data_IF_578678449015
#
_entry.id   IF_578678449015
#
_cell.length_a   1.000
_cell.length_b   1.000
_cell.length_c   1.000
_cell.angle_alpha   90.00
_cell.angle_beta   90.00
_cell.angle_gamma   90.00
#
_symmetry.space_group_name_H-M   'P 1'
#
loop_
_entity.id
_entity.type
_entity.pdbx_description
1 polymer ?
#
# COMPACT_ATOMS: atom_id res chain seq x y z
N UNK A 1 1.20 24.85 -17.05
CA UNK A 1 1.65 24.31 -18.51
C UNK A 1 0.44 22.79 -18.51
N UNK A 2 0.33 22.16 -19.79
CA UNK A 2 -0.81 21.69 -19.93
C UNK A 2 -0.15 20.32 -21.24
N UNK A 3 0.40 19.45 -21.06
CA UNK A 3 0.29 18.13 -22.18
C UNK A 3 -0.45 17.03 -22.19
N UNK A 4 -0.98 16.40 -23.62
CA UNK A 4 -1.98 15.51 -23.56
C UNK A 4 -1.23 14.69 -24.70
N UNK A 5 -1.37 13.47 -24.71
CA UNK A 5 -0.79 12.18 -25.14
C UNK A 5 -2.01 11.67 -25.79
N UNK A 6 -2.57 11.63 -27.45
CA UNK A 6 -3.78 10.55 -27.66
C UNK A 6 -3.63 9.70 -28.66
N UNK A 7 -4.17 8.41 -28.19
CA UNK A 7 -4.30 7.34 -29.27
C UNK A 7 -2.69 6.62 -28.83
N UNK A 8 -2.27 6.88 -27.44
CA UNK A 8 -0.82 5.83 -27.68
C UNK A 8 -1.15 3.87 -27.98
N UNK A 9 -0.52 3.61 -28.32
CA UNK A 9 -0.25 2.00 -28.44
C UNK A 9 0.71 2.02 -28.17
N UNK A 10 0.95 0.61 -26.81
CA UNK A 10 2.32 0.37 -26.85
C UNK A 10 2.15 -1.55 -26.67
N UNK A 11 2.75 -2.22 -27.42
CA UNK A 11 2.10 -3.47 -27.86
C UNK A 11 0.86 -3.45 -28.03
N UNK A 12 0.01 -4.90 -27.07
CA UNK A 12 -1.42 -5.06 -26.89
C UNK A 12 -2.13 -4.10 -26.31
N UNK A 13 -1.07 -3.08 -25.48
CA UNK A 13 -1.93 -2.07 -24.58
C UNK A 13 -2.04 -0.40 -25.32
N UNK A 14 -3.43 -0.28 -25.20
CA UNK A 14 -4.11 0.73 -26.27
C UNK A 14 -4.69 1.83 -25.09
N UNK A 15 -4.14 3.02 -25.07
CA UNK A 15 -5.07 4.36 -24.18
C UNK A 15 -5.22 5.61 -25.23
N UNK A 16 -6.42 5.46 -24.94
CA UNK A 16 -7.24 7.09 -25.68
C UNK A 16 -6.38 8.24 -25.55
N UNK A 17 -6.30 8.45 -24.36
CA UNK A 17 -6.18 10.00 -23.67
C UNK A 17 -5.23 9.73 -22.47
N UNK A 18 -3.97 10.42 -22.75
CA UNK A 18 -3.21 11.09 -21.43
C UNK A 18 -2.79 12.42 -21.22
N UNK A 19 -3.00 12.67 -19.74
CA UNK A 19 -3.39 14.03 -19.97
C UNK A 19 -2.40 14.56 -18.70
N UNK A 20 -1.67 15.71 -18.73
CA UNK A 20 -1.60 16.13 -17.60
C UNK A 20 -0.71 17.90 -17.58
N UNK A 21 -1.99 18.30 -16.24
CA UNK A 21 -2.06 19.87 -16.56
C UNK A 21 -1.53 20.48 -14.96
N UNK A 22 -0.52 21.74 -15.25
CA UNK A 22 -0.17 21.92 -13.95
C UNK A 22 -0.58 23.58 -14.34
N UNK A 23 -1.30 24.30 -13.20
CA UNK A 23 -1.53 25.46 -13.26
C UNK A 23 -0.95 25.83 -11.93
N UNK A 24 -0.45 27.15 -11.60
CA UNK A 24 0.06 27.63 -10.63
C UNK A 24 0.06 28.68 -10.25
N UNK A 25 -0.58 29.46 -9.32
CA UNK A 25 -1.18 30.79 -8.72
C UNK A 25 0.15 31.32 -7.62
N UNK A 26 -0.13 32.92 -7.21
CA UNK A 26 0.88 33.05 -6.32
C UNK A 26 0.63 32.22 -4.79
N UNK A 27 -0.37 31.81 -4.56
CA UNK A 27 -0.08 30.93 -3.19
C UNK A 27 -0.71 29.32 -3.50
N UNK A 28 -1.21 28.96 -4.80
CA UNK A 28 -2.16 28.03 -5.19
C UNK A 28 -1.53 27.06 -6.20
N UNK A 29 -0.53 25.51 -6.08
CA UNK A 29 -0.49 25.06 -7.15
C UNK A 29 -1.73 24.23 -7.42
N UNK A 30 -2.34 23.77 -8.71
CA UNK A 30 -3.06 22.66 -8.96
C UNK A 30 -2.08 21.82 -10.24
N UNK A 31 -2.44 20.40 -9.78
CA UNK A 31 -1.71 19.63 -10.56
C UNK A 31 -3.24 18.59 -10.56
N UNK A 32 -3.31 18.61 -11.57
CA UNK A 32 -3.96 17.18 -12.46
C UNK A 32 -3.69 16.37 -13.71
N UNK A 33 -3.59 14.98 -13.39
CA UNK A 33 -2.76 14.15 -14.14
C UNK A 33 -4.03 12.88 -14.52
N UNK A 34 -3.70 11.87 -15.63
CA UNK A 34 -4.30 11.09 -15.69
C UNK A 34 -4.61 10.28 -17.25
N UNK A 35 -5.37 9.28 -17.41
CA UNK A 35 -6.06 8.29 -18.52
C UNK A 35 -7.39 8.22 -18.49
N UNK A 36 -7.97 8.41 -19.73
CA UNK A 36 -9.16 8.28 -20.25
C UNK A 36 -9.66 7.43 -20.98
N UNK A 37 -9.67 6.54 -21.28
CA UNK A 37 -10.51 5.33 -22.19
C UNK A 37 -11.84 5.49 -22.35
N UNK A 38 -12.08 5.80 -24.07
CA UNK A 38 -13.56 6.05 -24.32
C UNK A 38 -14.14 4.77 -24.30
N UNK A 39 -15.45 5.24 -24.68
CA UNK A 39 -16.57 3.85 -24.78
C UNK A 39 -16.27 3.47 -25.92
N UNK A 40 -15.38 3.90 -27.01
CA UNK A 40 -15.68 3.18 -28.26
C UNK A 40 -14.05 2.49 -28.30
N UNK A 41 -13.01 2.76 -27.03
CA UNK A 41 -11.51 2.05 -26.54
C UNK A 41 -12.19 0.24 -26.61
N UNK A 42 -11.32 -0.65 -27.50
CA UNK A 42 -11.96 -1.70 -27.71
C UNK A 42 -11.02 -3.17 -26.81
N UNK A 43 -10.53 -2.18 -25.83
CA UNK A 43 -10.19 -2.85 -24.97
C UNK A 43 -10.83 -2.73 -23.53
N UNK A 44 -10.94 -1.66 -22.92
CA UNK A 44 -11.39 -0.93 -21.56
C UNK A 44 -11.85 0.39 -21.71
N UNK A 45 -13.37 0.79 -20.98
CA UNK A 45 -13.75 1.73 -21.12
C UNK A 45 -13.23 2.48 -19.74
N UNK A 46 -12.62 2.96 -19.02
CA UNK A 46 -12.86 3.78 -17.23
C UNK A 46 -11.82 5.69 -17.39
N UNK A 47 -11.79 6.10 -17.39
CA UNK A 47 -11.17 7.27 -16.34
C UNK A 47 -10.25 7.42 -14.66
N UNK A 48 -9.42 7.71 -15.01
CA UNK A 48 -8.27 7.54 -13.39
C UNK A 48 -7.93 9.18 -13.83
N UNK A 49 -8.16 9.68 -12.96
CA UNK A 49 -7.72 11.38 -12.55
C UNK A 49 -7.13 11.37 -11.14
N UNK A 50 -5.81 11.75 -11.31
CA UNK A 50 -4.69 12.15 -9.95
C UNK A 50 -4.68 13.96 -9.99
N UNK A 51 -5.55 14.18 -9.18
CA UNK A 51 -5.56 15.55 -8.50
C UNK A 51 -5.06 16.15 -7.21
N UNK A 52 -4.21 17.29 -7.50
CA UNK A 52 -3.40 17.39 -6.71
C UNK A 52 -3.34 19.04 -6.10
N UNK A 53 -3.29 19.64 -5.21
CA UNK A 53 -3.53 21.29 -4.73
C UNK A 53 -2.53 21.31 -3.45
N UNK A 54 -1.71 22.25 -3.99
CA UNK A 54 -0.55 22.56 -3.47
C UNK A 54 -1.15 24.08 -2.47
N UNK A 55 -1.17 24.28 -1.17
CA UNK A 55 -1.49 25.53 -0.83
C UNK A 55 -1.12 26.05 0.59
N UNK A 56 0.07 26.92 0.32
CA UNK A 56 0.87 27.77 1.12
C UNK A 56 1.49 26.37 1.95
N UNK A 57 0.86 25.74 2.97
CA UNK A 57 1.51 24.69 3.71
C UNK A 57 1.19 23.02 3.89
N UNK A 58 -0.20 23.16 3.22
CA UNK A 58 -0.63 22.07 3.17
C UNK A 58 -1.00 21.92 1.47
N UNK A 59 -0.69 20.21 1.15
CA UNK A 59 -0.86 19.69 0.28
C UNK A 59 -2.03 18.53 0.40
N UNK A 60 -2.26 18.45 -0.96
CA UNK A 60 -3.78 17.46 -1.03
C UNK A 60 -3.51 16.35 -2.44
N UNK A 61 -3.75 15.16 -2.33
CA UNK A 61 -3.87 14.68 -3.54
C UNK A 61 -4.51 13.66 -3.09
N UNK A 62 -5.45 13.17 -4.84
CA UNK A 62 -6.29 12.54 -4.40
C UNK A 62 -6.78 12.05 -5.60
N UNK A 63 -6.99 10.48 -5.78
CA UNK A 63 -6.91 9.64 -7.35
C UNK A 63 -8.49 9.13 -7.59
N UNK A 64 -9.29 9.63 -8.19
CA UNK A 64 -10.31 9.11 -8.48
C UNK A 64 -10.31 8.17 -9.73
N UNK A 65 -10.42 7.14 -9.86
CA UNK A 65 -10.80 5.72 -10.88
C UNK A 65 -12.48 5.23 -10.89
N UNK A 66 -12.90 5.78 -12.32
CA UNK A 66 -14.29 5.25 -12.57
C UNK A 66 -14.10 4.16 -13.97
N UNK A 67 -15.07 3.38 -13.32
CA UNK A 67 -14.77 2.31 -14.85
C UNK A 67 -15.54 3.20 -16.34
N UNK A 68 -16.21 2.16 -17.27
CA UNK A 68 -16.67 2.03 -18.23
C UNK A 68 -18.49 2.91 -18.32
N UNK A 69 -19.16 2.35 -17.27
CA UNK A 69 -20.18 3.01 -16.98
C UNK A 69 -20.60 4.14 -15.67
N UNK A 70 -19.29 4.83 -15.55
CA UNK A 70 -18.81 5.89 -14.79
C UNK A 70 -19.12 6.11 -12.95
N UNK A 71 -19.61 4.45 -12.85
CA UNK A 71 -19.31 3.95 -11.17
C UNK A 71 -17.67 4.40 -10.62
N UNK A 72 -17.80 4.88 -9.53
CA UNK A 72 -16.47 5.05 -9.06
C UNK A 72 -16.24 4.02 -8.05
N UNK A 73 -14.92 3.26 -8.63
CA UNK A 73 -14.33 2.13 -7.90
C UNK A 73 -12.89 2.57 -7.07
N UNK A 74 -12.37 3.87 -7.15
CA UNK A 74 -11.51 4.05 -6.17
C UNK A 74 -11.58 5.85 -6.27
N UNK A 75 -11.98 5.82 -4.98
CA UNK A 75 -11.80 7.53 -4.37
C UNK A 75 -11.07 7.54 -3.22
N UNK A 76 -10.03 7.82 -3.39
CA UNK A 76 -8.92 7.80 -2.21
C UNK A 76 -7.67 8.99 -2.08
N UNK A 77 -7.55 9.65 -1.19
CA UNK A 77 -6.19 10.59 -1.03
C UNK A 77 -5.98 10.88 -0.40
N UNK A 78 -4.94 11.49 -0.08
CA UNK A 78 -4.21 12.24 1.15
C UNK A 78 -3.91 13.50 1.20
N UNK A 79 -4.46 14.23 2.60
CA UNK A 79 -4.05 15.58 2.71
C UNK A 79 -2.45 15.23 3.92
N UNK A 80 -1.41 16.26 3.10
CA UNK A 80 -0.13 16.23 3.65
C UNK A 80 0.47 18.16 4.50
N UNK A 81 0.33 18.12 5.83
CA UNK A 81 0.71 19.28 6.00
C UNK A 81 2.12 19.32 7.26
N UNK A 82 3.04 20.35 7.43
CA UNK A 82 4.08 20.87 8.46
C UNK A 82 3.47 19.92 9.89
N UNK A 83 4.36 18.85 10.40
CA UNK A 83 4.33 18.97 11.74
C UNK A 83 5.09 19.88 12.81
N UNK A 84 4.19 20.20 13.42
CA UNK A 84 5.13 21.39 14.46
C UNK A 84 4.85 20.71 16.01
N UNK A 85 5.62 20.33 16.66
CA UNK A 85 5.56 20.37 18.20
C UNK A 85 6.80 21.44 19.26
N UNK A 86 5.83 22.28 19.25
CA UNK A 86 6.59 23.53 20.05
C UNK A 86 6.58 24.69 19.26
N UNK A 87 7.62 25.58 19.80
CA UNK A 87 7.55 27.34 19.00
C UNK A 87 9.04 26.91 18.33
N UNK A 88 9.52 26.50 17.01
CA UNK A 88 9.81 26.22 15.93
C UNK A 88 9.85 25.85 14.77
N UNK A 89 10.84 25.15 13.87
CA UNK A 89 11.09 24.88 12.57
C UNK A 89 10.03 23.72 12.60
N UNK A 90 9.08 22.90 11.36
CA UNK A 90 8.53 21.81 11.53
C UNK A 90 9.42 20.66 11.86
N UNK A 91 8.77 19.58 12.82
CA UNK A 91 9.48 18.81 13.19
C UNK A 91 8.84 17.37 12.56
N UNK A 92 8.18 17.50 11.00
CA UNK A 92 8.40 16.41 10.14
C UNK A 92 6.87 16.78 9.31
N UNK A 93 6.13 15.67 9.21
CA UNK A 93 4.82 15.87 8.08
C UNK A 93 3.75 14.51 8.82
N UNK A 94 2.89 15.48 9.30
CA UNK A 94 1.36 14.56 9.39
C UNK A 94 0.58 14.82 8.17
N UNK A 95 0.20 13.45 8.14
CA UNK A 95 -0.62 12.81 7.21
C UNK A 95 -1.90 12.22 7.41
N UNK A 96 -3.62 12.47 6.63
CA UNK A 96 -4.61 12.14 6.61
C UNK A 96 -5.26 11.49 5.35
N UNK A 97 -6.02 10.51 5.54
CA UNK A 97 -6.29 9.68 4.05
C UNK A 97 -7.81 10.85 4.14
N UNK A 98 -8.22 10.85 2.53
CA UNK A 98 -9.15 11.53 2.51
C UNK A 98 -9.64 10.96 1.46
N UNK A 99 -11.26 10.84 1.32
CA UNK A 99 -12.14 11.56 1.75
C UNK A 99 -12.82 10.92 3.07
N UNK A 100 -13.36 11.58 4.26
CA UNK A 100 -13.50 10.94 4.96
C UNK A 100 -14.79 9.26 4.75
N UNK A 101 -15.26 9.20 3.64
CA UNK A 101 -15.69 8.02 2.95
C UNK A 101 -14.68 7.79 1.86
N UNK A 102 -13.98 7.09 1.99
CA UNK A 102 -12.77 6.56 0.46
C UNK A 102 -13.89 5.68 0.33
N UNK A 103 -13.90 5.47 -1.11
CA UNK A 103 -13.98 4.26 -1.62
C UNK A 103 -12.41 3.22 -2.53
N UNK A 104 -12.99 2.18 -2.39
CA UNK A 104 -11.74 1.19 -2.80
C UNK A 104 -12.87 0.09 -3.14
N UNK A 105 -12.12 -0.53 -4.96
CA UNK A 105 -12.98 -1.55 -5.30
C UNK A 105 -14.62 -1.74 -5.29
N UNK A 106 -14.87 -0.30 -5.24
CA UNK A 106 -16.23 0.19 -5.49
C UNK A 106 -17.18 -0.02 -4.24
N UNK A 107 -16.48 -0.81 -3.42
CA UNK A 107 -16.72 -0.48 -1.62
C UNK A 107 -16.48 0.83 -0.83
N UNK A 108 -17.54 1.10 -0.12
CA UNK A 108 -17.75 2.76 0.40
C UNK A 108 -16.28 1.97 1.95
N UNK A 109 -15.88 2.87 2.29
CA UNK A 109 -15.31 2.53 3.70
C UNK A 109 -15.46 3.35 4.58
N UNK A 110 -14.86 3.74 6.19
CA UNK A 110 -15.06 4.48 6.73
C UNK A 110 -14.22 4.69 7.86
N UNK A 111 -13.33 5.25 8.50
CA UNK A 111 -12.47 6.05 9.39
C UNK A 111 -13.27 5.73 10.62
N UNK A 112 -12.79 4.90 11.75
CA UNK A 112 -12.72 4.85 13.34
C UNK A 112 -12.21 6.43 13.47
N UNK A 113 -13.42 7.03 14.29
CA UNK A 113 -13.16 8.80 13.95
C UNK A 113 -12.06 8.85 15.14
N UNK A 114 -11.10 8.10 15.84
CA UNK A 114 -9.58 9.16 15.88
C UNK A 114 -8.17 8.88 15.19
N UNK A 115 -8.72 7.45 14.28
CA UNK A 115 -8.14 6.47 14.06
C UNK A 115 -7.46 7.06 12.45
N UNK A 116 -7.14 8.24 11.49
CA UNK A 116 -6.63 8.53 10.33
C UNK A 116 -6.15 9.57 10.80
N UNK A 117 -4.38 9.14 10.41
CA UNK A 117 -3.01 10.09 11.28
C UNK A 117 -1.79 9.25 10.94
N UNK A 118 -1.03 9.52 10.51
CA UNK A 118 0.12 9.46 10.10
C UNK A 118 1.06 10.55 10.53
N UNK A 119 2.42 10.65 10.86
CA UNK A 119 3.29 11.49 11.63
C UNK A 119 4.32 10.21 10.68
N UNK A 120 5.57 11.41 9.89
CA UNK A 120 6.75 11.06 9.99
C UNK A 120 7.62 12.36 10.31
N UNK A 121 8.16 11.97 11.37
CA UNK A 121 9.31 12.89 11.86
C UNK A 121 10.60 13.13 11.09
N UNK A 122 11.32 14.53 11.41
CA UNK A 122 12.66 14.39 10.63
C UNK A 122 13.76 13.45 10.83
N UNK A 123 14.04 12.85 11.74
CA UNK A 123 14.68 11.73 11.94
C UNK A 123 14.03 10.34 11.70
N UNK A 124 13.08 10.32 10.58
CA UNK A 124 12.36 9.63 9.69
C UNK A 124 11.89 8.64 11.04
N UNK A 125 11.21 8.86 12.64
CA UNK A 125 10.49 8.40 13.19
C UNK A 125 9.08 8.36 12.41
N UNK A 126 7.99 7.23 12.15
CA UNK A 126 6.92 6.96 12.19
C UNK A 126 6.14 7.18 12.53
N UNK A 127 4.74 7.45 13.06
CA UNK A 127 3.57 6.89 13.76
C UNK A 127 2.76 7.23 13.32
N UNK A 128 1.95 6.41 13.18
CA UNK A 128 0.57 5.95 12.41
C UNK A 128 -0.71 5.54 13.29
N UNK A 129 -1.82 5.71 13.37
CA UNK A 129 -2.96 5.13 13.53
C UNK A 129 -4.17 5.55 12.68
N UNK A 130 -4.18 4.41 11.60
CA UNK A 130 -5.58 4.19 10.46
C UNK A 130 -5.68 3.00 10.60
N UNK A 131 -7.38 3.29 11.11
CA UNK A 131 -8.16 2.23 10.69
C UNK A 131 -9.32 2.61 9.94
N UNK A 132 -9.27 1.49 8.98
CA UNK A 132 -10.52 1.81 8.26
C UNK A 132 -10.97 0.52 7.57
N UNK A 133 -12.43 0.79 7.77
CA UNK A 133 -13.09 -0.60 7.85
C UNK A 133 -14.29 -0.25 6.73
N UNK A 134 -15.28 -1.34 5.91
CA UNK A 134 -16.74 -1.42 5.57
C UNK A 134 -17.41 -2.22 6.06
N UNK A 135 -18.80 -1.94 6.33
CA UNK A 135 -19.78 -2.31 6.70
C UNK A 135 -20.03 -3.74 7.16
N UNK A 136 -19.24 -4.87 6.16
CA UNK A 136 -18.56 -6.34 6.47
C UNK A 136 -17.32 -6.66 7.12
N UNK A 137 -17.01 -5.34 7.06
CA UNK A 137 -15.29 -5.82 8.01
C UNK A 137 -14.29 -6.19 7.08
N UNK A 138 -14.75 -5.90 6.20
CA UNK A 138 -13.49 -5.79 5.10
C UNK A 138 -12.41 -4.47 5.17
N UNK A 139 -11.36 -4.62 5.46
CA UNK A 139 -9.85 -3.52 5.60
C UNK A 139 -9.10 -3.21 6.22
N UNK A 140 -8.47 -2.26 6.82
CA UNK A 140 -6.93 -2.10 6.92
C UNK A 140 -7.05 -1.32 8.26
N UNK A 141 -5.87 -1.38 8.95
CA UNK A 141 -5.10 -1.09 10.17
C UNK A 141 -4.05 -1.27 10.20
N UNK A 142 -3.35 0.55 10.76
CA UNK A 142 -1.92 0.14 10.60
C UNK A 142 -1.75 1.45 12.18
N UNK A 143 -1.16 0.53 13.09
CA UNK A 143 -1.07 1.54 13.73
C UNK A 143 0.44 1.57 14.98
N UNK A 144 0.94 2.63 15.47
CA UNK A 144 2.33 2.43 15.77
C UNK A 144 1.96 1.99 17.45
N UNK A 145 2.84 1.03 18.42
CA UNK A 145 2.79 0.56 19.60
C UNK A 145 3.08 1.79 20.28
N UNK A 146 2.46 2.47 21.23
CA UNK A 146 2.14 3.13 22.13
C UNK A 146 3.17 2.99 23.11
N UNK A 147 3.79 3.63 23.75
CA UNK A 147 4.78 3.68 24.86
C UNK A 147 6.52 3.11 24.15
N UNK A 148 6.63 2.74 22.88
CA UNK A 148 7.73 2.80 22.93
C UNK A 148 8.66 3.85 22.28
N UNK A 149 9.66 4.26 23.42
CA UNK A 149 11.01 5.41 22.81
C UNK A 149 11.99 4.80 22.61
N UNK A 150 12.10 3.52 22.38
CA UNK A 150 13.46 3.08 22.05
C UNK A 150 13.75 2.76 20.48
N UNK A 151 12.61 1.94 20.14
CA UNK A 151 12.54 1.52 18.87
C UNK A 151 12.40 3.21 17.82
N UNK A 152 13.04 2.96 16.46
CA UNK A 152 12.79 4.11 15.46
C UNK A 152 11.36 4.07 14.93
N UNK A 153 10.90 2.52 15.16
CA UNK A 153 9.94 2.37 14.56
C UNK A 153 9.19 0.81 15.30
N UNK A 154 8.18 0.84 15.20
CA UNK A 154 7.54 -0.03 15.97
C UNK A 154 5.73 0.08 15.75
N UNK A 155 5.24 -0.82 14.53
CA UNK A 155 4.11 -0.65 13.68
C UNK A 155 3.61 -2.42 13.62
N UNK A 156 2.29 -1.84 14.09
CA UNK A 156 1.55 -3.44 13.62
C UNK A 156 0.68 -2.88 12.48
N UNK A 157 0.53 -4.13 11.27
CA UNK A 157 -0.43 -3.56 10.16
C UNK A 157 -1.00 -5.03 10.35
N UNK A 158 -2.52 -4.87 9.69
CA UNK A 158 -3.91 -5.29 9.78
C UNK A 158 -4.32 -5.45 8.43
N UNK A 159 -4.60 -5.70 7.47
CA UNK A 159 -5.60 -6.43 6.52
C UNK A 159 -6.31 -7.43 6.36
N UNK A 160 -7.36 -7.10 6.40
CA UNK A 160 -8.93 -8.18 6.79
C UNK A 160 -10.01 -8.81 5.49
N UNK A 161 -9.34 -9.05 4.88
CA UNK A 161 -10.87 -9.82 3.45
C UNK A 161 -10.74 -8.91 2.51
N UNK A 162 -9.83 -8.63 2.44
CA UNK A 162 -9.93 -7.79 1.04
C UNK A 162 -10.01 -8.61 -0.32
N UNK A 163 -11.27 -8.64 -0.94
CA UNK A 163 -11.27 -9.12 -2.40
C UNK A 163 -11.02 -9.15 -3.31
N UNK A 164 -9.95 -9.90 -3.88
CA UNK A 164 -8.85 -10.04 -4.88
C UNK A 164 -9.49 -9.70 -5.90
N UNK A 165 -11.31 -10.26 -6.45
CA UNK A 165 -11.86 -9.87 -7.25
C UNK A 165 -11.95 -7.85 -7.53
N UNK A 166 -12.69 -7.71 -6.56
CA UNK A 166 -12.93 -6.26 -6.54
C UNK A 166 -11.89 -5.69 -6.87
N UNK A 167 -10.42 -5.76 -6.15
CA UNK A 167 -9.58 -4.67 -6.40
C UNK A 167 -9.10 -5.18 -7.94
N UNK A 168 -9.12 -6.26 -8.60
CA UNK A 168 -8.70 -6.58 -9.88
C UNK A 168 -9.49 -5.92 -11.01
N UNK A 169 -10.69 -5.56 -10.38
CA UNK A 169 -11.67 -4.68 -11.52
C UNK A 169 -11.33 -3.34 -11.55
N UNK A 170 -10.45 -2.49 -10.96
CA UNK A 170 -10.30 -1.55 -10.52
C UNK A 170 -9.03 -1.17 -11.51
N UNK A 171 -8.52 -2.31 -11.46
CA UNK A 171 -6.91 -2.44 -12.31
C UNK A 171 -7.26 -2.81 -13.71
N UNK A 172 -7.23 -2.21 -14.48
CA UNK A 172 -7.46 -1.83 -15.91
C UNK A 172 -6.09 -3.11 -16.26
N UNK A 173 -6.28 -4.08 -17.45
CA UNK A 173 -5.34 -5.31 -17.78
C UNK A 173 -4.64 -6.44 -16.82
N UNK A 174 -5.25 -6.13 -15.65
CA UNK A 174 -4.80 -7.09 -14.53
C UNK A 174 -5.51 -8.35 -14.99
N UNK A 175 -5.08 -9.71 -14.84
CA UNK A 175 -5.77 -10.64 -14.97
C UNK A 175 -6.43 -10.73 -13.63
N UNK A 176 -7.36 -12.01 -14.46
CA UNK A 176 -8.78 -12.07 -13.91
C UNK A 176 -8.02 -12.96 -12.67
N UNK A 177 -8.28 -12.69 -11.08
CA UNK A 177 -8.04 -12.99 -10.09
C UNK A 177 -8.62 -13.05 -8.91
N UNK A 178 -9.48 -14.15 -7.94
CA UNK A 178 -10.18 -14.44 -7.04
C UNK A 178 -9.92 -14.67 -5.67
N UNK A 179 -10.30 -14.62 -4.71
CA UNK A 179 -10.06 -15.05 -3.30
C UNK A 179 -10.02 -13.87 -2.49
N UNK A 180 -10.19 -14.24 -1.06
CA UNK A 180 -9.83 -12.96 -0.05
C UNK A 180 -8.39 -13.21 0.87
N UNK A 181 -8.21 -11.70 0.75
CA UNK A 181 -6.36 -11.51 0.83
C UNK A 181 -6.83 -11.14 2.64
N UNK A 182 -5.79 -11.60 3.41
CA UNK A 182 -5.77 -11.21 5.00
C UNK A 182 -3.89 -10.99 5.06
N UNK A 183 -3.66 -10.45 5.89
CA UNK A 183 -2.61 -10.43 5.90
C UNK A 183 -2.43 -9.49 7.58
N UNK A 184 -1.14 -10.01 8.44
CA UNK A 184 -0.65 -9.39 9.80
C UNK A 184 0.98 -8.98 9.59
N UNK A 185 1.86 -8.22 10.34
CA UNK A 185 2.44 -7.91 10.10
C UNK A 185 2.90 -7.12 11.40
N UNK A 186 3.87 -6.94 12.07
CA UNK A 186 4.64 -6.43 12.86
C UNK A 186 6.04 -6.44 12.11
N UNK A 187 6.47 -4.92 12.62
CA UNK A 187 7.71 -4.38 12.23
C UNK A 187 8.06 -3.16 13.29
N UNK A 188 9.98 -4.19 13.96
CA UNK A 188 10.01 -3.07 15.12
C UNK A 188 11.70 -2.87 14.58
N UNK A 189 12.09 -1.50 14.48
CA UNK A 189 13.11 -0.96 13.81
C UNK A 189 13.66 -0.62 14.75
N UNK A 190 15.26 -0.71 15.69
CA UNK A 190 16.44 -0.25 16.55
C UNK A 190 17.09 0.53 16.08
N UNK A 191 18.11 0.97 16.46
CA UNK A 191 19.10 1.60 15.78
C UNK A 191 20.41 0.21 15.07
N UNK A 192 20.29 -0.44 15.26
CA UNK A 192 21.04 -1.57 15.55
C UNK A 192 20.38 -2.74 14.61
N UNK A 193 18.83 -2.87 15.36
CA UNK A 193 18.49 -4.30 14.88
C UNK A 193 17.18 -3.94 14.12
N UNK A 194 16.41 -5.17 12.87
CA UNK A 194 15.41 -4.71 12.36
C UNK A 194 14.54 -6.45 12.51
N UNK A 195 13.36 -5.90 13.40
CA UNK A 195 12.77 -7.35 13.51
C UNK A 195 11.07 -7.23 12.75
N UNK A 196 11.36 -8.24 11.73
CA UNK A 196 9.53 -8.57 11.03
C UNK A 196 8.74 -9.61 11.18
N UNK A 197 7.51 -9.87 11.75
CA UNK A 197 6.70 -11.01 11.40
C UNK A 197 5.69 -10.91 10.24
N UNK A 198 5.21 -11.70 9.51
CA UNK A 198 4.57 -11.28 8.40
C UNK A 198 3.55 -12.61 8.20
N UNK A 199 2.33 -12.81 8.39
CA UNK A 199 1.74 -13.38 8.19
C UNK A 199 0.46 -13.11 6.70
N UNK A 200 0.18 -14.03 5.85
CA UNK A 200 -0.83 -13.59 5.01
C UNK A 200 -1.24 -14.81 4.72
N UNK A 201 -2.86 -14.43 3.98
CA UNK A 201 -3.42 -16.11 3.63
C UNK A 201 -4.19 -15.24 2.29
N UNK A 202 -4.68 -16.46 1.54
CA UNK A 202 -5.99 -16.07 -0.16
C UNK A 202 -6.44 -17.12 0.48
N UNK A 203 -7.91 -16.85 1.07
CA UNK A 203 -8.72 -18.19 0.80
C UNK A 203 -9.35 -18.32 -0.51
N UNK A 204 -9.63 -19.70 -1.08
CA UNK A 204 -10.26 -20.07 -2.36
C UNK A 204 -9.63 -19.23 -3.24
N UNK A 205 -8.14 -19.09 -3.35
CA UNK A 205 -7.78 -18.43 -4.63
C UNK A 205 -7.56 -18.55 -5.90
N UNK A 206 -8.24 -18.03 -6.69
CA UNK A 206 -8.57 -18.47 -8.08
C UNK A 206 -7.83 -17.61 -9.24
N UNK A 207 -7.33 -18.08 -9.99
CA UNK A 207 -6.17 -16.99 -11.09
C UNK A 207 -6.51 -17.62 -12.40
N UNK A 208 -6.89 -17.06 -13.27
CA UNK A 208 -7.42 -17.41 -14.62
C UNK A 208 -8.21 -18.37 -14.68
N UNK A 209 -9.40 -18.24 -14.01
CA UNK A 209 -10.52 -19.50 -13.43
C UNK A 209 -10.05 -20.58 -13.28
N UNK A 210 -8.76 -20.94 -13.04
CA UNK A 210 -8.19 -21.91 -12.46
C UNK A 210 -8.19 -21.97 -11.07
N UNK A 211 -8.84 -22.75 -10.49
CA UNK A 211 -8.60 -23.07 -9.37
C UNK A 211 -7.30 -23.44 -8.10
N UNK A 212 -6.86 -22.62 -7.24
CA UNK A 212 -5.49 -22.90 -6.73
C UNK A 212 -5.77 -23.15 -5.26
N UNK A 213 -6.57 -23.15 -4.95
CA UNK A 213 -6.79 -23.46 -3.48
C UNK A 213 -6.91 -22.07 -2.31
N UNK A 214 -6.71 -22.83 -0.91
CA UNK A 214 -5.99 -21.63 0.24
C UNK A 214 -4.29 -21.65 0.24
N UNK A 215 -4.37 -20.20 -0.05
CA UNK A 215 -2.57 -20.01 0.12
C UNK A 215 -2.10 -19.13 1.57
N UNK A 216 -1.45 -20.01 2.15
CA UNK A 216 -0.39 -19.26 3.60
C UNK A 216 0.77 -19.02 3.10
N UNK A 217 1.06 -17.97 3.88
CA UNK A 217 2.40 -17.42 3.48
C UNK A 217 2.93 -16.90 5.26
N UNK A 218 4.36 -17.24 5.37
CA UNK A 218 4.78 -16.47 6.78
C UNK A 218 6.07 -16.68 6.26
N UNK A 219 6.39 -15.27 7.18
CA UNK A 219 7.97 -14.61 7.39
C UNK A 219 8.23 -14.39 8.39
N UNK A 220 9.23 -14.74 9.36
CA UNK A 220 9.94 -14.05 10.12
C UNK A 220 11.44 -13.67 9.82
N UNK A 221 11.42 -12.09 10.38
CA UNK A 221 13.20 -11.87 10.26
C UNK A 221 13.59 -11.24 11.90
N UNK A 222 14.45 -11.84 12.47
CA UNK A 222 14.64 -11.57 13.50
C UNK A 222 16.30 -11.40 14.22
N UNK A 223 16.69 -10.63 15.10
CA UNK A 223 17.98 -9.68 15.68
C UNK A 223 18.42 -11.31 16.35
N UNK A 224 19.88 -11.75 15.83
CA UNK A 224 20.56 -12.73 16.99
C UNK A 224 21.35 -12.14 17.67
N UNK A 225 22.42 -13.02 18.19
CA UNK A 225 23.58 -12.49 18.73
C UNK A 225 24.91 -12.13 17.96
N UNK A 226 25.31 -11.62 18.38
CA UNK A 226 26.41 -11.09 17.75
C UNK A 226 26.45 -10.14 15.99
N UNK A 227 24.99 -9.56 15.80
CA UNK A 227 24.71 -8.74 14.75
C UNK A 227 24.42 -9.87 14.10
N UNK A 228 24.54 -11.60 13.88
CA UNK A 228 23.58 -12.05 13.46
C UNK A 228 22.21 -11.85 12.74
N UNK A 229 21.13 -12.30 11.73
CA UNK A 229 19.88 -11.65 11.60
C UNK A 229 19.60 -13.27 11.42
N UNK A 230 18.47 -14.00 11.78
CA UNK A 230 17.89 -15.05 10.94
C UNK A 230 16.54 -14.39 10.55
N UNK A 231 16.21 -15.50 8.76
CA UNK A 231 14.82 -15.15 8.39
C UNK A 231 14.27 -16.88 8.39
N UNK A 232 13.15 -16.98 9.00
CA UNK A 232 12.37 -17.87 8.47
C UNK A 232 11.27 -17.46 7.56
N UNK A 233 10.73 -18.95 6.73
CA UNK A 233 9.64 -18.26 5.93
C UNK A 233 8.98 -19.84 5.48
N UNK A 234 7.44 -19.93 5.26
CA UNK A 234 7.13 -21.04 4.92
C UNK A 234 6.23 -20.72 4.15
N UNK A 235 5.46 -21.50 2.87
CA UNK A 235 4.67 -21.21 2.10
C UNK A 235 3.36 -22.46 2.60
N UNK A 236 2.20 -22.87 2.77
CA UNK A 236 0.93 -23.43 2.47
C UNK A 236 0.26 -23.48 1.77
N UNK A 237 -0.36 -24.42 1.12
CA UNK A 237 -1.49 -24.76 -0.09
C UNK A 237 -1.74 -26.08 0.82
N UNK A 238 -3.67 -25.71 0.35
CA UNK A 238 -4.64 -26.45 1.27
C UNK A 238 -4.40 -26.79 2.58
N UNK A 239 -3.56 -26.09 3.58
CA UNK A 239 -3.26 -26.43 4.92
C UNK A 239 -2.05 -27.71 4.73
N UNK A 240 -1.44 -27.42 3.43
CA UNK A 240 -0.27 -28.72 3.51
C UNK A 240 1.17 -27.51 3.44
N UNK A 241 2.29 -27.97 4.19
CA UNK A 241 3.17 -27.17 3.99
C UNK A 241 4.12 -27.65 2.56
N UNK A 242 4.39 -26.69 1.70
CA UNK A 242 4.70 -27.12 0.25
C UNK A 242 6.11 -26.19 0.16
N UNK A 243 6.83 -25.61 0.98
CA UNK A 243 7.75 -24.72 1.02
C UNK A 243 8.16 -24.29 2.31
N UNK A 244 9.59 -24.61 2.54
CA UNK A 244 10.28 -23.84 4.16
C UNK A 244 11.39 -23.33 3.65
N UNK A 245 11.86 -22.44 4.16
CA UNK A 245 12.99 -21.91 3.73
C UNK A 245 13.70 -21.37 5.21
N UNK A 246 14.88 -21.16 5.40
CA UNK A 246 16.19 -20.43 6.41
C UNK A 246 16.83 -19.74 5.92
N UNK A 247 17.27 -18.97 6.28
CA UNK A 247 18.26 -17.55 6.40
C UNK A 247 18.72 -17.02 7.41
N UNK A 248 20.26 -16.99 7.16
CA UNK A 248 20.87 -15.87 8.32
C UNK A 248 21.90 -15.51 7.41
N UNK A 249 21.70 -13.63 7.87
CA UNK A 249 22.62 -12.67 7.79
C UNK A 249 23.96 -12.60 8.84
N UNK A 250 25.06 -12.66 8.30
CA UNK A 250 26.39 -12.85 9.00
C UNK A 250 26.86 -11.61 8.66
N UNK A 251 26.93 -10.81 9.69
CA UNK A 251 27.94 -9.65 9.04
C UNK A 251 29.50 -10.05 9.20
N UNK A 252 29.82 -9.05 8.16
CA UNK A 252 31.06 -9.77 7.95
C UNK A 252 32.49 -8.53 8.54
N UNK A 253 33.36 -8.51 9.26
CA UNK A 253 34.48 -7.65 9.39
C UNK A 253 34.48 -6.75 8.31
N UNK A 254 34.43 -6.68 6.96
CA UNK A 254 35.06 -6.42 5.51
C UNK A 254 33.74 -5.66 5.35
N UNK A 255 32.86 -5.45 5.58
CA UNK A 255 31.75 -4.51 5.54
C UNK A 255 30.85 -5.44 4.54
N UNK A 256 31.18 -6.72 4.12
CA UNK A 256 30.37 -7.27 3.28
C UNK A 256 30.06 -8.72 3.42
N UNK A 257 28.62 -8.35 3.96
CA UNK A 257 27.53 -9.21 4.64
C UNK A 257 27.10 -10.63 3.79
N UNK A 258 27.11 -11.68 4.30
CA UNK A 258 26.83 -12.83 3.25
C UNK A 258 25.54 -13.28 3.84
N UNK A 259 24.63 -13.47 3.17
CA UNK A 259 23.54 -14.04 3.22
C UNK A 259 23.49 -15.52 2.83
N UNK A 260 22.84 -16.46 3.71
CA UNK A 260 23.05 -18.11 3.49
C UNK A 260 21.20 -18.41 3.56
N UNK A 261 20.93 -19.11 2.76
CA UNK A 261 19.52 -19.20 2.52
C UNK A 261 19.74 -20.83 2.10
N UNK A 262 18.44 -21.33 3.28
CA UNK A 262 18.40 -22.80 2.75
C UNK A 262 16.62 -23.05 2.25
N UNK A 263 16.23 -23.90 1.08
CA UNK A 263 14.69 -23.38 1.05
C UNK A 263 14.66 -25.01 0.87
N UNK A 264 13.74 -25.42 1.18
CA UNK A 264 12.99 -26.76 0.47
C UNK A 264 11.48 -26.74 0.22
N UNK A 265 11.32 -27.34 -0.95
CA UNK A 265 10.41 -27.43 -1.41
C UNK A 265 9.77 -28.55 -2.00
N UNK A 266 8.42 -29.35 -1.10
CA UNK A 266 7.69 -30.35 -1.28
C UNK A 266 6.79 -30.36 -2.18
#
# INVERSE_FOLDING_TARGET
>A
GKAAVHALKVDTLQLDTIFFTVKQDTTLMKLRAGVINGPKNPQFSFSTTLTGEIRDRDAELLVDFKNGKGETGVLLGVNARPLFEGKGKGDGLAFTLIPEEPIIAFQKFHFNEKHNWIYVHKNMRVYANVDMWDDEGMGFRVHSVRGDTVSLQNIDVEIRRISLADLSSVLPYFPEITGLFSAEAHYVQTEKDLQLSVEAAIDELTYERQRIGDVTVGATWLPGEQGKQYLNAYLNHDEVEVMVADGKLLPTRTGKDSLEVNATLE
#
